data_IF_379763056006
#
_entry.id   IF_379763056006
#
_cell.length_a   1.000
_cell.length_b   1.000
_cell.length_c   1.000
_cell.angle_alpha   90.00
_cell.angle_beta   90.00
_cell.angle_gamma   90.00
#
_symmetry.space_group_name_H-M   'P 1'
#
loop_
_entity.id
_entity.type
_entity.pdbx_description
1 polymer ?
#
# COMPACT_ATOMS: atom_id res chain seq x y z
N UNK A 1 33.67 42.62 -9.82
CA UNK A 1 32.89 41.82 -8.55
C UNK A 1 31.70 41.24 -9.05
N UNK A 2 31.93 40.28 -9.48
CA UNK A 2 30.31 39.26 -10.10
C UNK A 2 29.61 38.88 -8.63
N UNK A 3 28.44 39.50 -9.00
CA UNK A 3 27.26 38.96 -7.24
C UNK A 3 27.13 37.75 -7.70
N UNK A 4 27.45 36.83 -6.63
CA UNK A 4 26.86 35.52 -7.02
C UNK A 4 25.63 35.38 -6.71
N UNK A 5 24.40 34.62 -7.66
CA UNK A 5 22.83 34.84 -7.06
C UNK A 5 22.79 33.33 -6.52
N UNK A 6 22.33 33.30 -5.32
CA UNK A 6 22.64 32.40 -4.23
C UNK A 6 20.96 31.64 -4.95
N UNK A 7 20.73 30.36 -5.06
CA UNK A 7 20.42 29.83 -5.25
C UNK A 7 19.80 28.59 -4.32
N UNK A 8 19.49 29.43 -3.36
CA UNK A 8 19.15 28.32 -2.34
C UNK A 8 17.86 29.21 -1.99
N UNK A 9 17.02 27.36 -2.20
CA UNK A 9 15.35 27.78 -2.32
C UNK A 9 14.80 27.61 -3.44
N UNK A 10 14.64 26.19 -3.99
CA UNK A 10 13.23 25.49 -4.69
C UNK A 10 13.24 23.80 -3.99
N UNK A 11 13.12 24.23 -3.01
CA UNK A 11 11.89 22.98 -2.33
C UNK A 11 11.04 22.46 -3.27
N UNK A 12 11.33 21.49 -3.85
CA UNK A 12 10.86 20.35 -4.62
C UNK A 12 9.38 20.29 -4.44
N UNK A 13 8.88 21.44 -5.45
CA UNK A 13 7.43 21.33 -5.26
C UNK A 13 6.84 20.08 -5.53
N UNK A 14 5.92 19.36 -4.41
CA UNK A 14 5.14 18.22 -4.62
C UNK A 14 4.38 18.57 -5.26
N UNK A 15 4.47 18.51 -6.45
CA UNK A 15 2.87 18.70 -6.90
C UNK A 15 2.53 17.91 -6.75
N UNK A 16 1.01 17.82 -6.15
CA UNK A 16 0.13 16.63 -5.80
C UNK A 16 -0.50 16.60 -7.10
N UNK A 17 0.31 15.28 -7.73
CA UNK A 17 -0.28 14.82 -9.18
C UNK A 17 -1.37 14.09 -9.00
N UNK A 18 -2.75 14.78 -9.18
CA UNK A 18 -4.13 14.12 -9.15
C UNK A 18 -4.17 12.92 -8.67
N UNK A 19 -4.64 11.79 -7.80
CA UNK A 19 -4.38 10.61 -7.51
C UNK A 19 -5.05 9.90 -8.95
N UNK A 20 -5.80 10.22 -9.67
CA UNK A 20 -5.99 9.77 -11.02
C UNK A 20 -4.84 9.40 -11.77
N UNK A 21 -3.95 10.15 -11.61
CA UNK A 21 -3.19 10.23 -12.60
C UNK A 21 -1.37 9.88 -11.93
N UNK A 22 -1.36 9.43 -10.99
CA UNK A 22 -0.55 9.01 -10.85
C UNK A 22 -0.39 7.64 -11.27
N UNK A 23 0.25 8.13 -12.78
CA UNK A 23 0.19 6.99 -13.91
C UNK A 23 0.45 5.01 -13.14
N UNK A 24 -0.27 4.14 -13.86
CA UNK A 24 0.54 2.79 -13.58
C UNK A 24 1.40 2.69 -14.37
N UNK A 25 2.53 3.41 -14.01
CA UNK A 25 4.23 2.79 -14.58
C UNK A 25 4.51 1.63 -13.99
N UNK A 26 5.16 1.17 -14.78
CA UNK A 26 5.92 -0.33 -14.16
C UNK A 26 7.10 0.91 -13.73
N UNK A 27 7.06 0.12 -12.28
CA UNK A 27 8.16 1.00 -11.04
C UNK A 27 9.31 -0.53 -11.35
N UNK A 28 10.19 0.18 -11.60
CA UNK A 28 11.96 -0.98 -11.37
C UNK A 28 12.17 -0.50 -9.97
N UNK A 29 12.18 -1.43 -9.31
CA UNK A 29 12.48 -1.92 -8.30
C UNK A 29 13.88 -2.68 -7.94
N UNK A 30 14.41 -2.84 -6.63
CA UNK A 30 15.41 -4.12 -6.55
C UNK A 30 14.27 -5.25 -5.55
N UNK A 31 14.35 -6.15 -6.51
CA UNK A 31 13.76 -7.63 -5.75
C UNK A 31 14.28 -7.94 -4.27
N UNK A 32 13.61 -8.89 -3.96
CA UNK A 32 13.86 -9.69 -2.55
C UNK A 32 15.15 -10.22 -2.93
N UNK A 33 15.43 -11.02 -4.28
CA UNK A 33 16.58 -11.68 -4.57
C UNK A 33 17.49 -10.64 -4.86
N UNK A 34 17.60 -9.30 -4.82
CA UNK A 34 18.69 -8.68 -5.64
C UNK A 34 18.63 -8.02 -6.99
N UNK A 35 17.70 -8.73 -7.56
CA UNK A 35 17.85 -8.14 -8.91
C UNK A 35 16.93 -6.92 -9.32
N UNK A 36 17.17 -6.19 -10.30
CA UNK A 36 16.00 -5.05 -10.43
C UNK A 36 15.53 -5.56 -11.41
N UNK A 37 13.84 -5.52 -10.48
CA UNK A 37 12.48 -6.31 -11.79
C UNK A 37 12.07 -4.87 -12.12
N UNK A 38 11.17 -5.31 -12.88
CA UNK A 38 9.42 -4.40 -13.05
C UNK A 38 7.92 -5.31 -13.31
N UNK A 39 8.54 -6.95 -12.58
CA UNK A 39 7.28 -7.23 -12.41
C UNK A 39 6.31 -6.69 -12.06
N UNK A 40 5.43 -7.08 -11.76
CA UNK A 40 4.32 -6.96 -10.72
C UNK A 40 4.33 -7.87 -9.43
N UNK A 41 4.39 -7.73 -8.30
CA UNK A 41 4.09 -8.32 -7.12
C UNK A 41 3.17 -9.01 -7.27
N UNK A 42 2.11 -9.09 -7.44
CA UNK A 42 0.45 -9.79 -7.80
C UNK A 42 1.01 -10.95 -8.73
N UNK A 43 1.94 -10.76 -9.54
CA UNK A 43 2.16 -12.15 -10.20
C UNK A 43 2.72 -12.94 -9.53
N UNK A 44 3.37 -12.94 -8.33
CA UNK A 44 3.97 -13.76 -7.59
C UNK A 44 2.74 -14.21 -6.57
N UNK A 45 2.86 -15.30 -5.64
CA UNK A 45 1.75 -16.39 -5.04
C UNK A 45 2.80 -15.99 -3.45
N UNK A 46 1.59 -16.51 -2.56
CA UNK A 46 2.25 -16.49 -1.30
C UNK A 46 2.95 -15.85 -0.98
N UNK A 47 3.99 -15.94 0.57
CA UNK A 47 5.10 -15.55 1.00
C UNK A 47 5.98 -14.57 -0.35
N UNK A 48 6.17 -14.93 -1.03
CA UNK A 48 6.84 -14.23 -1.95
C UNK A 48 6.38 -12.99 -2.63
N UNK A 49 5.18 -13.13 -3.06
CA UNK A 49 4.20 -11.83 -3.75
C UNK A 49 4.15 -10.80 -2.09
N UNK A 50 4.39 -11.29 -1.09
CA UNK A 50 4.25 -10.16 -0.02
C UNK A 50 5.55 -9.86 0.13
N UNK A 51 6.88 -10.27 -0.14
CA UNK A 51 8.08 -9.88 -0.09
C UNK A 51 8.31 -9.07 -1.14
N UNK A 52 8.01 -9.25 -2.30
CA UNK A 52 8.05 -8.34 -3.65
C UNK A 52 7.21 -6.68 -3.23
N UNK A 53 5.71 -6.96 -2.56
CA UNK A 53 5.30 -6.39 -2.52
C UNK A 53 5.65 -5.14 -1.22
N UNK A 54 6.33 -6.06 -0.27
CA UNK A 54 7.11 -5.19 0.60
C UNK A 54 8.44 -4.49 0.18
N UNK A 55 9.11 -5.09 -1.00
CA UNK A 55 10.29 -4.48 -1.17
C UNK A 55 10.12 -2.86 -2.29
N UNK A 56 8.86 -2.97 -2.81
CA UNK A 56 8.26 -2.42 -3.58
C UNK A 56 8.16 -1.18 -3.08
N UNK A 57 7.47 -1.35 -1.82
CA UNK A 57 6.77 -0.75 -0.98
C UNK A 57 7.61 0.22 -0.33
N UNK A 58 9.13 0.04 -0.08
CA UNK A 58 10.15 0.36 1.06
C UNK A 58 10.84 1.52 -0.28
N UNK A 59 11.11 1.09 -1.29
CA UNK A 59 12.05 1.54 -2.56
C UNK A 59 10.99 3.19 -3.24
N UNK A 60 9.64 2.51 -3.42
CA UNK A 60 8.21 3.60 -3.77
C UNK A 60 7.58 3.77 -3.46
N UNK A 61 7.73 4.16 -2.30
CA UNK A 61 6.56 4.49 -1.80
C UNK A 61 5.64 5.76 -1.87
N UNK A 62 6.17 6.41 -2.80
CA UNK A 62 5.01 7.90 -3.78
C UNK A 62 4.21 7.04 -4.57
N UNK A 63 5.01 5.77 -5.12
CA UNK A 63 4.03 5.30 -6.47
C UNK A 63 2.47 4.58 -6.04
N UNK A 64 1.87 5.34 -7.59
CA UNK A 64 0.51 4.77 -7.66
C UNK A 64 0.53 3.53 -7.07
N UNK A 65 1.71 2.01 -7.45
CA UNK A 65 1.35 0.66 -7.43
C UNK A 65 1.53 0.44 -5.96
N UNK A 66 2.49 1.18 -4.99
CA UNK A 66 2.61 1.30 -3.88
C UNK A 66 1.33 1.09 -2.66
N UNK A 67 0.74 2.84 -3.02
CA UNK A 67 -0.31 2.79 -2.74
C UNK A 67 -1.80 2.21 -3.17
N UNK A 68 -2.31 1.36 -4.13
CA UNK A 68 -2.67 0.55 -4.62
C UNK A 68 -2.68 -0.58 -3.27
N UNK A 69 -1.63 -1.58 -3.14
CA UNK A 69 -0.98 -2.17 -2.24
C UNK A 69 -1.65 -2.18 -1.15
N UNK A 70 -1.16 -0.96 -0.51
CA UNK A 70 -1.21 -0.84 0.49
C UNK A 70 -3.01 -0.24 0.91
N UNK A 71 -3.77 0.05 0.12
CA UNK A 71 -5.25 0.04 0.28
C UNK A 71 -5.71 -1.29 0.14
N UNK A 72 -5.29 -2.08 -0.16
CA UNK A 72 -5.78 -3.25 -0.41
C UNK A 72 -5.48 -4.28 0.64
N UNK A 73 -4.30 -3.88 1.26
CA UNK A 73 -4.04 -4.55 2.79
C UNK A 73 -4.97 -4.25 3.54
N UNK A 74 -5.37 -2.93 3.61
CA UNK A 74 -6.23 -2.13 4.49
C UNK A 74 -7.33 -2.90 4.46
N UNK A 75 -7.88 -2.91 2.91
CA UNK A 75 -9.75 -3.58 2.73
C UNK A 75 -9.84 -4.35 3.52
N UNK A 76 -8.37 -5.53 3.53
CA UNK A 76 -8.53 -7.13 3.81
C UNK A 76 -8.47 -6.50 5.27
N UNK A 77 -7.43 -5.69 5.79
CA UNK A 77 -7.52 -6.02 7.70
C UNK A 77 -8.74 -5.74 8.10
N UNK A 78 -9.72 -4.76 7.74
CA UNK A 78 -10.95 -4.15 7.59
C UNK A 78 -11.89 -5.11 7.89
N UNK A 79 -12.04 -6.16 6.36
CA UNK A 79 -12.56 -7.38 6.68
C UNK A 79 -12.57 -8.55 7.86
N UNK A 80 -11.45 -8.31 7.96
CA UNK A 80 -10.82 -9.69 9.06
C UNK A 80 -11.50 -8.89 10.94
N UNK A 81 -11.31 -7.30 10.71
CA UNK A 81 -11.66 -7.06 12.35
C UNK A 81 -13.75 -6.60 11.64
N UNK A 82 -14.18 -7.10 10.93
CA UNK A 82 -15.27 -6.60 10.78
C UNK A 82 -16.53 -7.95 10.89
N UNK A 83 -15.58 -9.30 10.97
CA UNK A 83 -16.00 -10.62 11.42
C UNK A 83 -16.41 -10.84 12.57
N UNK A 84 -15.30 -10.26 13.39
CA UNK A 84 -15.75 -10.32 14.82
C UNK A 84 -16.93 -9.64 15.49
N UNK A 85 -17.95 -8.70 15.26
CA UNK A 85 -18.51 -7.76 15.14
C UNK A 85 -20.06 -8.83 15.64
N UNK A 86 -20.55 -9.83 14.75
CA UNK A 86 -21.83 -10.56 14.69
C UNK A 86 -21.82 -11.75 15.11
N UNK A 87 -21.27 -12.34 16.23
CA UNK A 87 -21.11 -13.57 16.75
C UNK A 87 -21.78 -13.42 18.56
N UNK A 88 -22.31 -12.13 18.74
CA UNK A 88 -22.30 -12.51 20.40
C UNK A 88 -24.34 -11.88 20.02
N UNK A 89 -25.00 -12.66 19.59
CA UNK A 89 -26.56 -12.77 20.17
C UNK A 89 -27.15 -13.96 19.78
N UNK A 90 -26.33 -14.86 20.41
CA UNK A 90 -27.21 -16.27 21.12
C UNK A 90 -28.35 -15.59 22.16
N UNK A 91 -29.48 -14.92 21.70
CA UNK A 91 -30.53 -14.99 22.44
C UNK A 91 -31.03 -16.57 23.23
N UNK A 92 -30.16 -16.37 24.64
CA UNK A 92 -30.90 -17.82 25.22
C UNK A 92 -32.15 -17.61 25.57
N UNK A 93 -33.11 -18.34 24.42
CA UNK A 93 -34.24 -18.86 24.76
C UNK A 93 -34.24 -19.38 26.42
N UNK A 94 -34.97 -19.09 27.51
CA UNK A 94 -35.23 -19.06 28.70
C UNK A 94 -36.77 -20.70 28.28
N UNK A 95 -36.19 -21.74 28.96
CA UNK A 95 -37.32 -22.67 28.77
C UNK A 95 -38.24 -21.87 30.02
N UNK A 96 -39.51 -21.75 29.18
CA UNK A 96 -40.66 -21.20 30.40
C UNK A 96 -41.35 -22.65 30.73
N UNK A 97 -41.62 -22.81 32.02
CA UNK A 97 -42.53 -23.01 33.04
C UNK A 97 -43.88 -22.40 33.10
N UNK A 98 -45.24 -22.92 33.15
CA UNK A 98 -45.33 -24.02 33.49
C UNK A 98 -46.47 -24.96 32.80
#
# INVERSE_FOLDING_TARGET
MLKQKDNSGKQKEKRLIPPGLKRQLSVAYIAPNGRLTSDDPDSYQGQERLDYQDALIRQRPWTGYADGIIARREKQRGRFFSQKKEEEQVEYAAPTPP
#
